data_IF_307393680659
#
_entry.id   IF_307393680659
#
_cell.length_a   1.000
_cell.length_b   1.000
_cell.length_c   1.000
_cell.angle_alpha   90.00
_cell.angle_beta   90.00
_cell.angle_gamma   90.00
#
_symmetry.space_group_name_H-M   'P 1'
#
loop_
_entity.id
_entity.type
_entity.pdbx_description
1 polymer ?
#
# COMPACT_ATOMS: atom_id res chain seq x y z
N UNK A 1 -22.55 7.21 15.95
CA UNK A 1 -21.35 7.42 15.85
C UNK A 1 -20.90 8.98 16.06
N UNK A 2 -19.77 8.81 16.97
CA UNK A 2 -18.97 9.88 17.88
C UNK A 2 -17.98 10.16 17.05
N UNK A 3 -17.98 11.84 16.78
CA UNK A 3 -16.93 12.47 16.24
C UNK A 3 -16.16 13.05 17.15
N UNK A 4 -14.55 12.99 16.71
CA UNK A 4 -13.48 13.60 17.92
C UNK A 4 -12.35 14.69 16.67
N UNK A 5 -11.99 15.41 17.05
CA UNK A 5 -10.80 16.63 16.03
C UNK A 5 -9.39 16.09 15.86
N UNK A 6 -8.79 15.68 14.79
CA UNK A 6 -7.52 15.62 15.06
C UNK A 6 -6.88 16.80 13.84
N UNK A 7 -6.11 17.66 14.69
CA UNK A 7 -5.81 18.79 14.19
C UNK A 7 -7.54 19.76 13.34
N UNK A 8 -7.23 19.79 12.70
CA UNK A 8 -8.29 20.52 12.11
C UNK A 8 -9.55 19.69 11.45
N UNK A 9 -9.28 18.54 11.25
CA UNK A 9 -10.37 17.76 11.16
C UNK A 9 -11.34 16.80 12.66
N UNK A 10 -12.33 16.90 11.25
CA UNK A 10 -13.34 15.85 12.02
C UNK A 10 -13.57 14.62 11.77
N UNK A 11 -13.33 13.32 12.85
CA UNK A 11 -13.48 12.01 11.96
C UNK A 11 -14.23 11.35 13.24
N UNK A 12 -14.21 10.23 12.91
CA UNK A 12 -14.81 9.06 13.76
C UNK A 12 -13.73 9.23 14.96
N UNK A 13 -14.50 8.50 16.42
CA UNK A 13 -13.45 8.93 17.52
C UNK A 13 -12.39 8.08 17.42
N UNK A 14 -13.13 6.85 16.81
CA UNK A 14 -11.86 5.31 17.20
C UNK A 14 -10.67 5.62 15.87
N UNK A 15 -11.03 6.62 14.52
CA UNK A 15 -10.05 7.00 14.15
C UNK A 15 -9.17 7.94 14.31
N UNK A 16 -9.38 8.84 15.35
CA UNK A 16 -9.04 9.50 16.15
C UNK A 16 -8.24 9.37 17.19
N UNK A 17 -8.72 8.09 18.00
CA UNK A 17 -7.94 7.23 18.88
C UNK A 17 -6.38 6.62 17.83
N UNK A 18 -7.06 5.61 16.63
CA UNK A 18 -5.94 5.16 16.35
C UNK A 18 -4.88 5.70 15.63
N UNK A 19 -5.62 7.23 15.06
CA UNK A 19 -3.98 7.84 14.21
C UNK A 19 -3.15 9.25 15.85
N UNK A 20 -3.80 8.76 17.06
CA UNK A 20 -3.09 9.22 17.93
C UNK A 20 -2.07 8.72 18.54
N UNK A 21 -2.51 7.44 18.48
CA UNK A 21 -1.46 6.26 19.15
C UNK A 21 -0.35 5.91 17.76
N UNK A 22 -1.22 5.73 16.63
CA UNK A 22 0.32 6.24 15.52
C UNK A 22 1.34 7.01 16.16
N UNK A 23 0.40 8.64 15.87
CA UNK A 23 1.53 9.59 16.72
C UNK A 23 2.56 9.29 17.75
N UNK A 24 1.96 8.59 18.41
CA UNK A 24 2.84 8.19 20.19
C UNK A 24 4.03 7.47 19.75
N UNK A 25 3.46 6.46 19.08
CA UNK A 25 4.76 5.44 18.15
C UNK A 25 5.57 6.00 17.34
N UNK A 26 5.19 7.08 16.29
CA UNK A 26 5.88 7.99 15.42
C UNK A 26 6.61 9.14 16.16
N UNK A 27 6.57 9.28 17.51
CA UNK A 27 6.52 10.40 17.85
C UNK A 27 6.85 11.94 17.45
N UNK A 28 5.94 12.05 15.73
CA UNK A 28 5.93 13.14 15.36
C UNK A 28 4.19 13.22 15.07
N UNK A 29 3.67 14.44 14.71
CA UNK A 29 2.24 14.13 14.18
C UNK A 29 1.58 13.77 12.77
N UNK A 30 0.69 13.25 12.47
CA UNK A 30 0.40 12.79 11.12
C UNK A 30 0.16 14.10 10.17
N UNK A 31 0.33 14.96 10.42
CA UNK A 31 0.47 16.36 10.09
C UNK A 31 1.26 17.54 10.54
N UNK A 32 1.78 18.48 8.61
CA UNK A 32 2.42 19.33 9.36
C UNK A 32 2.18 21.00 8.72
N UNK A 33 2.91 21.96 9.60
CA UNK A 33 1.93 23.03 8.79
C UNK A 33 2.77 23.47 7.35
N UNK A 34 1.98 23.93 6.67
CA UNK A 34 2.71 24.53 5.42
C UNK A 34 3.30 25.95 5.70
N UNK A 35 4.42 25.78 5.44
CA UNK A 35 5.06 27.18 6.07
C UNK A 35 5.49 27.86 4.17
N UNK A 36 4.72 28.95 4.33
CA UNK A 36 4.71 29.40 3.00
C UNK A 36 5.50 31.01 2.69
N UNK A 37 6.77 30.73 2.11
CA UNK A 37 7.30 32.29 1.86
C UNK A 37 6.40 33.44 0.96
N UNK A 38 6.17 34.40 1.51
CA UNK A 38 5.79 35.21 1.25
C UNK A 38 4.24 36.20 1.64
N UNK A 39 4.32 36.22 2.83
CA UNK A 39 3.80 36.79 4.07
C UNK A 39 1.97 37.16 4.26
N UNK A 40 1.42 35.84 4.07
CA UNK A 40 0.36 35.38 4.43
C UNK A 40 -0.03 34.33 5.32
N UNK A 41 0.10 34.36 6.82
CA UNK A 41 -0.35 33.59 7.13
C UNK A 41 -1.57 32.72 6.64
N UNK A 42 -1.74 31.56 6.69
CA UNK A 42 -3.22 30.59 6.27
C UNK A 42 -2.43 29.49 7.34
N UNK A 43 -3.07 29.36 7.87
CA UNK A 43 -2.50 28.21 8.82
C UNK A 43 -3.25 26.80 8.40
N UNK A 44 -2.69 26.47 7.28
CA UNK A 44 -2.93 25.45 6.38
C UNK A 44 -1.98 23.98 7.06
N UNK A 45 -2.61 23.08 7.45
CA UNK A 45 -2.10 21.58 7.86
C UNK A 45 -2.10 20.89 6.60
N UNK A 46 -0.45 20.34 6.04
CA UNK A 46 -0.55 18.87 5.13
C UNK A 46 -0.73 17.63 6.32
N UNK A 47 -1.61 17.05 5.88
CA UNK A 47 -1.74 15.51 6.43
C UNK A 47 -1.28 14.31 6.15
N UNK A 48 -0.42 13.53 6.77
CA UNK A 48 -0.36 12.20 5.74
C UNK A 48 -1.36 11.20 5.59
N UNK A 49 -2.27 11.94 5.67
CA UNK A 49 -3.84 10.68 5.41
C UNK A 49 -4.73 11.64 4.87
N UNK A 50 -5.58 11.16 4.48
CA UNK A 50 -7.13 11.23 3.90
C UNK A 50 -8.52 10.31 4.10
N UNK A 51 -9.59 11.48 4.74
CA UNK A 51 -10.85 10.95 5.29
C UNK A 51 -11.84 11.35 4.43
N UNK A 52 -12.62 10.54 4.33
CA UNK A 52 -14.03 10.26 3.50
C UNK A 52 -15.01 10.62 4.87
N UNK A 53 -16.69 10.82 5.31
CA UNK A 53 -17.16 11.03 6.21
C UNK A 53 -16.36 10.64 7.68
N UNK A 54 -15.27 11.30 8.35
CA UNK A 54 -14.98 11.03 9.22
C UNK A 54 -13.88 9.96 9.28
N UNK A 55 -14.07 8.67 7.71
CA UNK A 55 -13.33 7.73 8.53
C UNK A 55 -11.75 7.70 7.59
N UNK A 56 -10.81 7.45 7.87
CA UNK A 56 -9.26 7.68 7.02
C UNK A 56 -9.36 6.48 6.19
N UNK A 57 -9.70 7.08 5.14
CA UNK A 57 -9.58 6.25 3.50
C UNK A 57 -7.66 6.05 3.36
N UNK A 58 -7.00 7.31 3.16
CA UNK A 58 -5.54 6.98 2.72
C UNK A 58 -4.77 7.22 4.24
N UNK A 59 -3.69 6.40 3.96
CA UNK A 59 -2.83 6.87 4.92
C UNK A 59 -1.21 6.57 4.38
N UNK A 60 -0.63 7.52 4.25
CA UNK A 60 1.01 7.19 3.64
C UNK A 60 1.98 7.53 4.97
N UNK A 61 2.66 6.55 5.34
CA UNK A 61 3.95 6.63 6.82
C UNK A 61 5.04 6.22 5.66
N UNK A 62 4.90 6.54 4.58
CA UNK A 62 6.72 5.92 3.73
C UNK A 62 7.64 7.11 4.43
N UNK A 63 8.62 6.64 4.57
CA UNK A 63 10.07 7.33 4.65
C UNK A 63 9.86 7.36 6.47
N UNK A 64 9.06 7.28 6.91
CA UNK A 64 8.86 7.08 8.54
C UNK A 64 9.47 5.90 8.91
N UNK A 65 10.05 6.46 10.22
CA UNK A 65 11.06 5.19 11.06
C UNK A 65 9.15 3.97 11.94
N UNK A 66 9.04 3.56 10.97
CA UNK A 66 7.85 1.86 11.10
C UNK A 66 7.98 1.05 11.49
N UNK A 67 8.26 0.46 12.09
CA UNK A 67 8.40 -1.04 11.59
C UNK A 67 7.54 -2.05 12.07
N UNK A 68 6.40 -1.53 13.11
CA UNK A 68 4.82 -1.96 13.87
C UNK A 68 3.26 -1.29 13.41
N UNK A 69 2.82 -2.29 12.59
CA UNK A 69 1.12 -1.41 11.75
C UNK A 69 0.46 -2.10 12.00
N UNK A 70 0.70 -2.70 13.56
CA UNK A 70 -0.80 -3.11 14.40
C UNK A 70 -1.74 -2.35 14.09
N UNK A 71 -1.63 -1.08 14.73
CA UNK A 71 -2.83 0.16 15.00
C UNK A 71 -3.04 0.59 12.95
N UNK A 72 -2.86 0.34 12.18
CA UNK A 72 -3.24 0.45 10.87
C UNK A 72 -4.43 -0.89 10.72
N UNK A 73 -4.19 -2.17 11.48
CA UNK A 73 -5.51 -3.01 11.24
C UNK A 73 -6.68 -2.10 11.94
N UNK A 74 -6.92 -0.94 12.26
CA UNK A 74 -8.15 -0.25 12.92
C UNK A 74 -8.93 0.33 12.54
N UNK A 75 -7.80 1.25 10.90
CA UNK A 75 -8.57 1.85 10.17
C UNK A 75 -9.71 1.09 8.89
N UNK A 76 -10.53 0.84 9.04
CA UNK A 76 -11.15 -0.82 8.46
C UNK A 76 -11.61 -0.15 6.98
N UNK A 77 -11.95 1.38 6.67
CA UNK A 77 -11.60 1.78 5.46
C UNK A 77 -11.12 2.40 5.02
N UNK A 78 -9.64 1.80 4.87
CA UNK A 78 -8.41 2.24 4.38
C UNK A 78 -8.43 2.10 2.63
N UNK A 79 -8.48 2.88 1.98
CA UNK A 79 -8.33 2.05 0.43
C UNK A 79 -6.72 2.21 0.05
N UNK A 80 -6.12 3.24 0.16
CA UNK A 80 -5.02 3.46 0.10
C UNK A 80 -3.78 3.62 0.97
N UNK A 81 -2.54 2.60 1.38
CA UNK A 81 -1.53 2.36 2.00
C UNK A 81 -0.28 2.35 1.56
N UNK A 82 0.43 3.65 1.98
CA UNK A 82 1.68 3.56 1.53
C UNK A 82 2.80 3.50 2.91
N UNK A 83 3.73 2.93 2.35
CA UNK A 83 4.88 2.01 3.56
C UNK A 83 5.57 1.85 2.96
N UNK A 84 6.37 2.54 1.57
CA UNK A 84 7.54 2.97 1.01
C UNK A 84 8.57 3.64 2.05
N UNK A 85 9.89 2.63 1.87
CA UNK A 85 10.96 2.98 2.74
C UNK A 85 11.01 3.15 4.28
N UNK A 86 10.33 1.65 5.03
CA UNK A 86 10.18 1.40 5.96
C UNK A 86 10.76 0.14 6.32
N UNK A 87 11.01 0.25 7.91
CA UNK A 87 11.47 -1.62 8.25
C UNK A 87 10.19 -1.97 8.58
N UNK A 88 9.24 -1.64 7.87
CA UNK A 88 7.95 -3.12 7.72
C UNK A 88 7.62 -4.02 7.51
N UNK A 89 7.75 -5.84 8.00
CA UNK A 89 8.30 -6.74 7.88
C UNK A 89 6.45 -7.46 7.91
N UNK A 90 5.78 -7.04 8.79
CA UNK A 90 4.59 -8.27 8.83
C UNK A 90 3.31 -7.24 7.99
N UNK A 91 2.48 -7.70 7.50
CA UNK A 91 1.50 -7.42 7.28
C UNK A 91 0.04 -8.00 7.53
N UNK A 92 0.66 -8.97 8.21
CA UNK A 92 -0.67 -9.68 9.29
C UNK A 92 -2.22 -8.65 9.63
N UNK A 93 -1.90 -7.42 10.19
CA UNK A 93 -2.87 -5.83 10.63
C UNK A 93 -3.19 -6.18 9.13
N UNK A 94 -2.94 -5.82 8.06
CA UNK A 94 -3.78 -5.62 6.80
C UNK A 94 -4.89 -7.01 6.34
N UNK A 95 -4.95 -8.06 7.21
CA UNK A 95 -5.80 -8.63 6.07
C UNK A 95 -7.42 -8.77 6.31
N UNK A 96 -7.79 -7.58 7.09
CA UNK A 96 -9.08 -7.49 7.02
C UNK A 96 -9.75 -5.78 6.85
N UNK A 97 -8.50 -5.56 6.08
CA UNK A 97 -8.62 -4.38 5.31
C UNK A 97 -9.60 -3.92 3.94
N UNK A 98 -9.99 -5.29 3.87
CA UNK A 98 -11.46 -5.71 2.57
C UNK A 98 -11.40 -4.21 1.78
N UNK A 99 -11.54 -3.12 2.08
CA UNK A 99 -11.73 -2.06 1.09
C UNK A 99 -10.23 -1.37 0.83
N UNK A 100 -9.03 -2.06 1.13
CA UNK A 100 -8.01 -1.79 0.42
C UNK A 100 -7.86 -2.16 -0.75
N UNK A 101 -7.17 -1.21 -1.76
CA UNK A 101 -7.21 -1.16 -3.24
C UNK A 101 -5.81 -0.67 -3.46
N UNK A 102 -5.27 0.27 -2.83
CA UNK A 102 -3.55 0.22 -3.09
C UNK A 102 -2.70 0.55 -2.15
N UNK A 103 -1.62 -0.79 -2.48
CA UNK A 103 -1.15 -0.89 -1.35
C UNK A 103 0.79 -0.52 -1.98
N UNK A 104 1.33 0.10 -1.10
CA UNK A 104 2.69 0.83 -1.72
C UNK A 104 3.60 0.01 -0.47
N UNK A 105 4.44 -1.06 -1.19
CA UNK A 105 5.63 -1.30 0.74
C UNK A 105 6.78 -1.75 0.05
N UNK A 106 7.00 -0.51 -1.43
CA UNK A 106 8.41 -0.55 -1.51
C UNK A 106 9.99 -0.85 -0.51
N UNK A 107 10.62 -0.68 -0.53
CA UNK A 107 11.97 -0.56 0.12
C UNK A 107 11.78 -0.93 1.42
N UNK A 108 11.04 -2.06 1.80
CA UNK A 108 10.76 -2.65 3.13
C UNK A 108 11.19 -3.77 3.10
N UNK A 109 11.01 -4.38 4.34
CA UNK A 109 11.69 -5.50 5.10
C UNK A 109 10.54 -6.86 4.84
N UNK A 110 9.33 -7.02 4.00
CA UNK A 110 8.23 -7.98 3.34
C UNK A 110 8.79 -8.85 2.36
N UNK A 111 8.35 -10.23 3.37
CA UNK A 111 8.84 -11.19 2.48
C UNK A 111 7.53 -12.27 2.23
N UNK A 112 7.08 -12.41 2.92
CA UNK A 112 5.72 -12.85 2.91
C UNK A 112 4.07 -11.64 2.81
N UNK A 113 3.66 -12.39 1.56
CA UNK A 113 2.09 -11.65 1.05
C UNK A 113 1.08 -12.70 1.22
N UNK A 114 0.98 -13.43 2.32
CA UNK A 114 0.30 -14.99 3.07
C UNK A 114 -0.94 -13.52 3.46
N UNK A 115 -0.96 -12.72 3.98
CA UNK A 115 -1.80 -12.18 4.27
C UNK A 115 -2.77 -10.89 3.57
N UNK A 116 -2.66 -11.06 1.98
CA UNK A 116 -2.77 -9.99 1.20
C UNK A 116 -3.49 -10.93 0.64
N UNK A 117 -4.10 -11.96 0.79
CA UNK A 117 -5.21 -13.64 0.35
C UNK A 117 -6.29 -12.76 0.65
N UNK A 118 -7.22 -12.47 -0.24
CA UNK A 118 -8.92 -12.01 -0.16
C UNK A 118 -8.98 -10.78 -0.09
N UNK A 119 -8.38 -9.70 -0.19
CA UNK A 119 -8.20 -8.49 -0.37
C UNK A 119 -8.74 -8.37 -1.85
N UNK A 120 -10.10 -8.24 -2.38
CA UNK A 120 -10.30 -8.36 -3.02
C UNK A 120 -10.99 -7.26 -4.34
N UNK A 121 -10.44 -5.85 -3.16
CA UNK A 121 -10.76 -5.03 -4.09
C UNK A 121 -9.53 -4.33 -4.56
N UNK A 122 -7.90 -5.14 -4.16
CA UNK A 122 -6.75 -4.44 -4.28
C UNK A 122 -6.27 -4.80 -5.93
N UNK A 123 -6.13 -3.30 -6.42
CA UNK A 123 -5.61 -2.58 -7.66
C UNK A 123 -4.81 -2.67 -7.59
N UNK A 124 -3.94 -1.70 -7.35
CA UNK A 124 -2.36 -1.80 -7.40
C UNK A 124 -1.77 -2.22 -6.07
N UNK A 125 -0.18 -2.54 -6.34
CA UNK A 125 0.52 -3.43 -5.59
C UNK A 125 1.57 -3.19 -5.87
N UNK A 126 2.82 -2.75 -5.30
CA UNK A 126 4.11 -2.04 -5.31
C UNK A 126 4.60 -2.75 -4.73
N UNK A 127 5.93 -4.01 -4.98
CA UNK A 127 6.73 -4.94 -4.04
C UNK A 127 8.29 -4.60 -4.53
N UNK A 128 8.58 -3.26 -5.57
CA UNK A 128 9.91 -3.37 -5.01
C UNK A 128 11.03 -2.66 -4.48
N UNK A 129 11.97 -3.58 -4.51
CA UNK A 129 13.20 -3.49 -3.51
C UNK A 129 12.22 -4.19 -2.09
N UNK A 130 12.00 -5.57 -2.34
CA UNK A 130 11.42 -6.21 -0.95
C UNK A 130 11.86 -7.54 -0.92
N UNK A 131 11.80 -8.04 -0.17
CA UNK A 131 12.70 -9.91 0.33
C UNK A 131 11.43 -10.98 -0.15
N UNK A 132 10.35 -9.94 -1.03
CA UNK A 132 9.44 -11.48 -1.68
C UNK A 132 9.87 -12.12 -2.56
N UNK A 133 9.92 -13.21 -2.35
CA UNK A 133 10.20 -14.40 -3.49
C UNK A 133 8.76 -15.62 -4.15
N UNK A 134 7.51 -15.25 -2.95
CA UNK A 134 6.38 -15.89 -3.05
C UNK A 134 5.15 -14.84 -3.93
N UNK A 135 4.76 -14.83 -4.70
CA UNK A 135 3.53 -14.59 -5.31
C UNK A 135 2.03 -15.52 -5.79
N UNK A 136 2.42 -16.23 -5.10
CA UNK A 136 0.91 -17.30 -5.25
C UNK A 136 0.03 -16.58 -4.23
N UNK A 137 0.44 -15.76 -3.27
CA UNK A 137 -0.73 -15.27 -2.73
C UNK A 137 -1.63 -14.48 -3.44
N UNK A 138 -1.43 -14.05 -4.24
CA UNK A 138 -2.38 -13.41 -5.12
C UNK A 138 -3.02 -13.39 -6.54
N UNK A 139 -2.52 -15.19 -6.61
CA UNK A 139 -3.57 -15.45 -7.69
C UNK A 139 -5.04 -15.48 -7.49
N UNK A 140 -5.90 -15.24 -6.94
CA UNK A 140 -7.09 -14.89 -6.68
C UNK A 140 -7.34 -13.46 -6.48
N UNK A 141 -6.80 -12.01 -6.45
CA UNK A 141 -6.65 -11.19 -6.70
C UNK A 141 -7.24 -10.89 -7.83
N UNK A 142 -8.38 -10.90 -8.40
CA UNK A 142 -8.86 -10.39 -10.20
C UNK A 142 -9.03 -9.30 -10.28
N UNK A 143 -9.55 -8.42 -8.90
CA UNK A 143 -9.42 -6.68 -9.17
C UNK A 143 -7.72 -6.15 -9.50
N UNK A 144 -6.70 -6.99 -8.99
CA UNK A 144 -5.92 -6.67 -9.36
C UNK A 144 -5.45 -5.59 -10.80
N UNK A 145 -4.68 -4.49 -11.30
CA UNK A 145 -4.63 -4.02 -12.32
C UNK A 145 -3.12 -3.49 -12.37
N UNK A 146 -2.20 -3.23 -11.49
CA UNK A 146 -1.37 -2.81 -11.37
C UNK A 146 -0.22 -3.28 -10.66
N UNK A 147 0.88 -4.24 -10.97
CA UNK A 147 1.76 -4.89 -10.27
C UNK A 147 3.13 -4.88 -10.61
N UNK A 148 3.82 -4.58 -9.43
CA UNK A 148 5.62 -3.86 -9.72
C UNK A 148 6.06 -4.92 -8.54
N UNK A 149 7.12 -5.98 -9.86
CA UNK A 149 7.55 -6.73 -9.08
C UNK A 149 9.31 -6.53 -9.63
N UNK A 150 9.79 -5.67 -8.88
CA UNK A 150 11.64 -5.24 -9.52
C UNK A 150 12.41 -5.01 -8.00
N UNK A 151 13.47 -5.52 -8.04
CA UNK A 151 14.10 -5.80 -6.93
C UNK A 151 13.54 -7.04 -6.10
N UNK A 152 13.29 -8.04 -6.33
CA UNK A 152 12.45 -9.00 -5.54
C UNK A 152 13.14 -10.55 -6.01
N UNK A 153 13.00 -11.36 -5.05
CA UNK A 153 13.30 -12.54 -5.12
C UNK A 153 12.55 -13.25 -5.90
N UNK A 154 11.35 -12.68 -6.51
CA UNK A 154 10.74 -13.37 -7.23
C UNK A 154 10.99 -14.42 -8.46
N UNK A 155 10.61 -15.51 -8.78
CA UNK A 155 11.40 -16.52 -10.37
C UNK A 155 10.13 -16.81 -10.77
N UNK A 156 8.79 -17.31 -10.04
CA UNK A 156 7.77 -17.75 -10.94
C UNK A 156 6.60 -16.79 -11.18
N UNK A 157 5.82 -16.39 -11.89
CA UNK A 157 5.26 -15.43 -11.95
C UNK A 157 3.61 -16.65 -12.53
N UNK A 158 3.64 -17.77 -12.78
CA UNK A 158 2.46 -18.37 -13.08
C UNK A 158 1.50 -17.88 -11.71
N UNK A 159 1.94 -17.85 -11.00
CA UNK A 159 -0.10 -17.32 -10.40
C UNK A 159 -0.41 -16.12 -10.91
N UNK A 160 -0.03 -15.48 -11.88
CA UNK A 160 -0.45 -14.00 -12.75
C UNK A 160 -1.17 -14.11 -13.40
N UNK A 161 -1.16 -15.69 -13.91
CA UNK A 161 -1.93 -16.19 -15.24
C UNK A 161 -3.06 -15.79 -15.34
N UNK A 162 -4.13 -16.04 -14.45
CA UNK A 162 -5.13 -16.31 -13.88
C UNK A 162 -5.89 -14.32 -13.80
N UNK A 163 -4.97 -13.47 -13.87
CA UNK A 163 -5.28 -11.75 -12.83
C UNK A 163 -5.97 -11.46 -14.53
N UNK A 164 -7.52 -11.76 -14.58
CA UNK A 164 -8.31 -11.24 -15.29
C UNK A 164 -7.83 -9.37 -15.77
N UNK A 165 -8.35 -8.84 -14.94
CA UNK A 165 -7.90 -7.24 -14.99
C UNK A 165 -6.66 -6.73 -14.96
N UNK A 166 -5.38 -7.22 -14.72
CA UNK A 166 -4.11 -6.89 -14.76
C UNK A 166 -3.91 -5.70 -16.04
N UNK A 167 -3.65 -4.70 -16.04
CA UNK A 167 -3.36 -3.71 -17.30
C UNK A 167 -1.99 -3.39 -17.48
N UNK A 168 -1.22 -3.49 -16.20
CA UNK A 168 0.56 -3.07 -16.07
C UNK A 168 1.23 -4.16 -15.48
N UNK A 169 2.15 -5.01 -15.40
CA UNK A 169 3.02 -5.12 -14.49
C UNK A 169 5.18 -5.01 -15.13
N UNK A 170 5.26 -4.37 -13.72
CA UNK A 170 6.70 -3.91 -13.97
C UNK A 170 7.70 -5.20 -13.11
N UNK A 171 8.66 -5.75 -14.22
CA UNK A 171 9.93 -7.09 -14.07
C UNK A 171 11.19 -6.93 -14.60
N UNK A 172 11.58 -7.65 -13.49
CA UNK A 172 13.38 -7.43 -12.91
C UNK A 172 13.61 -8.24 -14.76
N UNK A 173 14.81 -7.98 -15.50
CA UNK A 173 15.19 -8.83 -16.28
C UNK A 173 15.21 -10.14 -16.47
N UNK A 174 15.95 -10.88 -15.33
CA UNK A 174 16.48 -11.81 -14.32
C UNK A 174 15.07 -12.82 -14.68
N UNK A 175 14.15 -12.44 -14.63
CA UNK A 175 13.27 -13.09 -14.27
C UNK A 175 11.95 -13.43 -15.75
N UNK A 176 12.18 -12.36 -16.84
CA UNK A 176 11.60 -12.55 -17.93
C UNK A 176 11.79 -14.18 -18.60
N UNK A 177 12.91 -14.47 -18.54
CA UNK A 177 13.33 -15.62 -19.40
C UNK A 177 12.64 -17.32 -18.80
N UNK A 178 12.65 -17.27 -17.44
CA UNK A 178 11.73 -18.43 -17.16
C UNK A 178 10.23 -18.30 -17.04
N UNK A 179 9.96 -17.12 -17.45
CA UNK A 179 8.28 -16.55 -17.54
C UNK A 179 7.82 -16.21 -19.25
N UNK A 180 8.62 -16.26 -19.80
CA UNK A 180 8.94 -15.46 -21.30
C UNK A 180 7.19 -15.97 -21.83
N UNK A 181 6.96 -17.30 -22.05
CA UNK A 181 5.48 -17.92 -22.44
C UNK A 181 4.46 -16.88 -21.94
N UNK A 182 4.56 -16.76 -20.32
CA UNK A 182 3.47 -16.02 -19.80
C UNK A 182 3.15 -14.53 -19.95
N UNK A 183 4.72 -14.07 -20.12
CA UNK A 183 4.55 -12.38 -20.23
C UNK A 183 4.14 -12.11 -21.61
N UNK A 184 4.49 -13.23 -22.80
CA UNK A 184 3.88 -12.98 -24.48
C UNK A 184 2.04 -13.08 -24.24
N UNK A 185 1.88 -14.45 -22.93
CA UNK A 185 0.35 -14.29 -23.08
C UNK A 185 -0.68 -12.83 -22.67
N UNK A 186 0.18 -12.48 -21.32
CA UNK A 186 0.01 -11.21 -20.69
C UNK A 186 -0.17 -10.16 -22.05
N UNK A 187 1.25 -9.82 -22.67
CA UNK A 187 1.07 -9.07 -23.67
C UNK A 187 0.23 -8.80 -24.51
N UNK A 188 -0.38 -10.40 -25.15
CA UNK A 188 -1.51 -10.51 -26.03
C UNK A 188 -3.04 -10.15 -25.55
N UNK A 189 -3.03 -10.25 -24.20
CA UNK A 189 -4.11 -9.62 -23.42
C UNK A 189 -4.09 -8.01 -23.45
N UNK A 190 -3.38 -7.68 -23.76
CA UNK A 190 -3.03 -5.86 -23.85
C UNK A 190 -2.31 -5.68 -22.66
N UNK A 191 -1.74 -6.41 -21.71
CA UNK A 191 -1.35 -6.20 -20.44
C UNK A 191 -0.11 -5.41 -20.98
N UNK A 192 0.51 -4.21 -20.36
CA UNK A 192 1.91 -3.23 -20.87
C UNK A 192 2.94 -4.42 -19.56
N UNK A 193 3.69 -4.77 -20.21
CA UNK A 193 4.95 -5.62 -19.59
C UNK A 193 5.70 -4.69 -19.53
N UNK A 194 6.53 -4.09 -18.39
CA UNK A 194 7.71 -3.24 -18.63
C UNK A 194 8.71 -3.65 -18.48
N UNK A 195 10.01 -3.24 -18.11
CA UNK A 195 11.07 -3.46 -17.77
C UNK A 195 11.48 -2.31 -16.96
N UNK A 196 11.71 -2.58 -15.78
CA UNK A 196 12.07 -1.73 -14.77
C UNK A 196 13.83 -1.67 -14.74
#
# INVERSE_FOLDING_TARGET
MEYATYGKKELLREEVETLKELEEQLGEPLYRREERFGGVQKDSLKYYFSAEDGKVVRLNLGGWDVCDVTLVGHLKHLKNLGLAETDVSDLSPLKNLEELRELNIRETKVSDLTHLRGLMELKRLQLWDTDVSDVSPLRDLKGLEELTIKETKVSDLSPLEGLENLESVGVDYHIIGKNEDLLEKLKERGVNVWRA
#
